data_IF_799320579835
#
_entry.id   IF_799320579835
#
_cell.length_a   1.000
_cell.length_b   1.000
_cell.length_c   1.000
_cell.angle_alpha   90.00
_cell.angle_beta   90.00
_cell.angle_gamma   90.00
#
_symmetry.space_group_name_H-M   'P 1'
#
loop_
_entity.id
_entity.type
_entity.pdbx_description
1 polymer ?
#
# COMPACT_ATOMS: atom_id res chain seq x y z
N UNK A 1 -8.51 -20.87 -12.40
CA UNK A 1 -7.01 -19.91 -12.65
C UNK A 1 -6.66 -18.29 -12.50
N UNK A 2 -5.88 -18.14 -11.69
CA UNK A 2 -5.59 -16.86 -11.70
C UNK A 2 -5.41 -16.07 -12.91
N UNK A 3 -6.18 -15.02 -13.06
CA UNK A 3 -6.34 -13.58 -13.75
C UNK A 3 -4.57 -12.59 -13.39
N UNK A 4 -3.86 -12.39 -14.58
CA UNK A 4 -2.95 -11.73 -13.74
C UNK A 4 -3.15 -10.22 -14.86
N UNK A 5 -2.56 -9.46 -13.94
CA UNK A 5 -2.39 -7.79 -14.42
C UNK A 5 -2.25 -7.61 -16.10
N UNK A 6 -0.85 -8.53 -16.48
CA UNK A 6 -0.78 -8.46 -17.94
C UNK A 6 -2.02 -8.79 -18.68
N UNK A 7 -2.84 -10.15 -18.25
CA UNK A 7 -3.84 -10.34 -18.92
C UNK A 7 -4.95 -9.42 -18.83
N UNK A 8 -5.79 -9.17 -17.54
CA UNK A 8 -6.63 -8.06 -17.78
C UNK A 8 -6.01 -6.58 -17.99
N UNK A 9 -5.19 -6.10 -18.41
CA UNK A 9 -5.05 -4.78 -18.66
C UNK A 9 -4.93 -4.76 -20.71
N UNK A 10 -4.55 -5.83 -20.65
CA UNK A 10 -4.95 -6.35 -22.76
C UNK A 10 -6.29 -6.48 -22.91
N UNK A 11 -7.27 -6.93 -21.84
CA UNK A 11 -8.77 -6.69 -22.49
C UNK A 11 -9.61 -5.92 -21.48
N UNK A 12 -8.78 -5.50 -20.86
CA UNK A 12 -9.95 -4.61 -20.05
C UNK A 12 -10.64 -3.72 -20.70
N UNK A 13 -11.90 -3.16 -20.65
CA UNK A 13 -12.79 -2.44 -21.91
C UNK A 13 -12.36 -1.06 -20.95
N UNK A 14 -12.05 0.19 -20.84
CA UNK A 14 -11.61 1.40 -20.17
C UNK A 14 -12.42 2.39 -20.70
N UNK A 15 -13.36 1.78 -21.53
CA UNK A 15 -15.20 2.78 -21.93
C UNK A 15 -15.94 2.98 -20.49
N UNK A 16 -15.87 2.16 -19.82
CA UNK A 16 -16.94 1.79 -18.20
C UNK A 16 -15.92 3.31 -17.36
N UNK A 17 -14.63 3.63 -17.70
CA UNK A 17 -13.96 4.43 -16.88
C UNK A 17 -14.59 5.96 -17.60
N UNK A 18 -14.53 5.72 -19.33
CA UNK A 18 -14.53 7.22 -19.78
C UNK A 18 -16.09 7.48 -19.51
N UNK A 19 -16.88 6.56 -19.28
CA UNK A 19 -18.24 6.81 -18.42
C UNK A 19 -18.80 7.34 -17.28
N UNK A 20 -17.68 6.97 -16.17
CA UNK A 20 -17.22 7.51 -15.22
C UNK A 20 -16.92 9.06 -14.84
N UNK A 21 -16.06 9.30 -16.03
CA UNK A 21 -15.46 10.44 -15.92
C UNK A 21 -16.68 11.73 -16.21
N UNK A 22 -17.60 11.37 -17.63
CA UNK A 22 -18.83 11.85 -18.02
C UNK A 22 -20.24 11.89 -16.74
N UNK A 23 -19.71 11.67 -15.97
CA UNK A 23 -20.96 10.98 -15.03
C UNK A 23 -20.41 12.13 -13.91
N UNK A 24 -19.07 12.50 -13.70
CA UNK A 24 -18.50 12.56 -12.65
C UNK A 24 -18.73 14.66 -13.61
N UNK A 25 -18.63 14.47 -14.34
CA UNK A 25 -18.77 16.03 -15.50
C UNK A 25 -20.16 16.30 -15.54
N UNK A 26 -20.76 15.20 -15.46
CA UNK A 26 -21.90 15.83 -15.59
C UNK A 26 -22.87 16.39 -14.03
N UNK A 27 -22.74 15.40 -13.04
CA UNK A 27 -22.52 15.93 -11.88
C UNK A 27 -21.91 17.41 -11.22
N UNK A 28 -21.02 17.64 -11.45
CA UNK A 28 -19.61 18.81 -11.12
C UNK A 28 -20.94 20.07 -11.60
N UNK A 29 -20.99 19.75 -13.27
CA UNK A 29 -21.99 20.56 -13.98
C UNK A 29 -23.53 21.29 -13.17
N UNK A 30 -24.42 20.00 -13.03
CA UNK A 30 -25.74 19.91 -12.03
C UNK A 30 -25.06 20.70 -10.93
N UNK A 31 -24.39 21.13 -10.39
CA UNK A 31 -24.66 21.49 -8.40
C UNK A 31 -23.59 22.45 -8.47
N UNK A 32 -22.70 22.77 -9.71
CA UNK A 32 -21.89 23.86 -9.74
C UNK A 32 -22.95 25.33 -9.22
N UNK A 33 -23.00 26.15 -8.60
CA UNK A 33 -22.81 27.19 -8.13
C UNK A 33 -24.25 27.16 -7.48
N UNK A 34 -24.81 26.00 -6.93
CA UNK A 34 -25.87 25.83 -5.99
C UNK A 34 -25.52 26.11 -4.66
N UNK A 35 -24.64 25.85 -4.03
CA UNK A 35 -24.36 26.69 -2.96
C UNK A 35 -24.55 28.42 -3.36
N UNK A 36 -23.79 28.95 -3.81
CA UNK A 36 -24.23 30.06 -4.19
C UNK A 36 -25.91 30.64 -3.89
N UNK A 37 -26.40 29.65 -5.09
CA UNK A 37 -28.08 29.92 -4.96
C UNK A 37 -28.40 29.74 -3.92
N UNK A 38 -27.92 28.85 -2.91
CA UNK A 38 -28.68 28.68 -1.31
C UNK A 38 -28.59 29.69 -0.66
N UNK A 39 -27.16 30.20 -0.55
CA UNK A 39 -26.62 31.66 -0.02
C UNK A 39 -27.22 32.65 -0.54
N UNK A 40 -27.78 32.96 -1.73
CA UNK A 40 -28.24 34.30 -2.22
C UNK A 40 -29.87 34.13 -2.20
N UNK A 41 -30.87 33.09 -2.64
CA UNK A 41 -32.33 32.70 -2.47
C UNK A 41 -32.66 32.68 -1.46
N UNK A 42 -31.87 31.28 -0.30
CA UNK A 42 -32.60 31.24 0.87
C UNK A 42 -31.67 31.98 2.25
N UNK A 43 -30.05 31.62 2.44
CA UNK A 43 -29.83 32.21 3.83
C UNK A 43 -30.05 33.62 3.72
N UNK A 44 -29.20 34.34 2.82
CA UNK A 44 -29.33 36.10 2.84
C UNK A 44 -30.89 36.19 2.97
N UNK A 45 -31.29 36.12 2.27
CA UNK A 45 -33.32 37.03 2.53
C UNK A 45 -33.72 36.28 3.97
N UNK A 46 -33.42 35.03 4.72
CA UNK A 46 -33.85 34.84 5.27
C UNK A 46 -33.01 35.64 7.26
N UNK A 47 -31.22 35.63 6.87
CA UNK A 47 -30.73 36.39 7.52
C UNK A 47 -30.82 37.68 7.90
N UNK A 48 -30.69 38.68 6.54
CA UNK A 48 -30.41 39.52 6.65
C UNK A 48 -31.43 40.51 6.08
N UNK A 49 -32.73 40.18 5.20
CA UNK A 49 -34.04 41.12 5.85
C UNK A 49 -35.03 41.06 6.99
N UNK A 50 -34.73 40.33 7.83
CA UNK A 50 -35.73 39.98 9.31
C UNK A 50 -36.74 38.88 9.01
N UNK A 51 -36.91 37.99 7.63
CA UNK A 51 -37.50 36.78 7.16
C UNK A 51 -37.77 36.15 8.41
N UNK A 52 -36.43 35.48 8.92
CA UNK A 52 -36.84 34.87 10.25
C UNK A 52 -36.29 35.63 11.54
N UNK A 53 -36.85 35.36 12.19
CA UNK A 53 -36.61 35.85 14.15
C UNK A 53 -36.65 34.75 15.13
N UNK A 54 -36.54 35.13 16.04
CA UNK A 54 -36.72 34.58 17.27
C UNK A 54 -35.30 33.14 17.42
N UNK A 55 -35.57 33.04 18.75
CA UNK A 55 -34.32 32.13 19.32
C UNK A 55 -34.10 31.14 18.58
N UNK A 56 -34.93 30.52 17.75
CA UNK A 56 -34.25 29.43 16.67
C UNK A 56 -33.36 29.40 15.91
N UNK A 57 -33.64 31.24 15.28
CA UNK A 57 -33.13 31.17 13.92
C UNK A 57 -31.55 31.13 13.74
N UNK A 58 -30.84 31.62 14.72
CA UNK A 58 -29.24 31.29 14.68
C UNK A 58 -28.82 30.25 14.64
N UNK A 59 -29.91 29.14 15.28
CA UNK A 59 -29.23 27.62 15.01
C UNK A 59 -29.43 26.89 13.75
N UNK A 60 -31.13 27.30 12.92
CA UNK A 60 -30.88 27.29 11.49
C UNK A 60 -30.41 27.78 10.49
N UNK A 61 -29.98 29.35 10.65
CA UNK A 61 -28.58 29.89 9.54
C UNK A 61 -27.90 28.89 9.56
N UNK A 62 -27.27 28.63 10.94
CA UNK A 62 -26.07 27.87 11.03
C UNK A 62 -26.09 26.36 10.19
N UNK A 63 -27.40 25.83 10.20
CA UNK A 63 -27.40 25.00 9.84
C UNK A 63 -27.41 24.43 8.17
N UNK A 64 -28.21 26.19 7.46
CA UNK A 64 -28.21 26.32 6.10
C UNK A 64 -26.91 26.80 5.70
N UNK A 65 -25.84 27.34 6.29
CA UNK A 65 -24.18 27.66 6.46
C UNK A 65 -23.55 26.44 6.38
N UNK A 66 -23.89 25.21 6.66
CA UNK A 66 -23.02 23.78 7.09
C UNK A 66 -24.00 23.02 5.34
N UNK A 67 -24.94 23.27 5.27
CA UNK A 67 -25.26 22.73 3.97
C UNK A 67 -24.62 23.42 2.68
N UNK A 68 -24.42 24.92 2.57
CA UNK A 68 -23.72 25.55 1.58
C UNK A 68 -22.31 25.23 1.68
N UNK A 69 -21.72 24.62 2.75
CA UNK A 69 -20.15 24.19 3.20
C UNK A 69 -20.04 23.30 2.08
N UNK A 70 -20.60 21.90 2.77
CA UNK A 70 -20.63 20.65 2.16
C UNK A 70 -21.57 21.05 0.55
N UNK A 71 -22.06 21.40 0.04
CA UNK A 71 -22.60 22.04 -1.37
C UNK A 71 -21.37 22.28 -2.05
N UNK A 72 -20.23 23.20 -1.29
CA UNK A 72 -19.03 23.70 -1.76
C UNK A 72 -17.80 22.63 -2.24
N UNK A 73 -17.63 21.65 -0.90
CA UNK A 73 -17.03 20.64 -1.05
C UNK A 73 -17.36 19.51 -2.03
N UNK A 74 -18.67 19.19 -2.27
CA UNK A 74 -19.10 18.10 -3.12
C UNK A 74 -18.54 18.66 -4.47
N UNK A 75 -19.20 20.04 -4.88
CA UNK A 75 -18.52 20.59 -6.27
C UNK A 75 -17.36 20.42 -5.96
N UNK A 76 -16.28 20.49 -5.06
CA UNK A 76 -14.72 20.72 -5.33
C UNK A 76 -14.33 19.13 -5.69
N UNK A 77 -14.58 18.04 -4.85
CA UNK A 77 -14.59 17.11 -4.81
C UNK A 77 -15.27 16.28 -6.36
N UNK A 78 -16.00 16.45 -7.06
CA UNK A 78 -16.69 16.49 -8.29
C UNK A 78 -15.66 16.41 -9.43
N UNK A 79 -15.61 17.56 -9.23
CA UNK A 79 -14.38 18.38 -10.46
C UNK A 79 -12.93 17.76 -10.08
N UNK A 80 -12.34 17.70 -8.84
CA UNK A 80 -11.45 16.76 -8.63
C UNK A 80 -11.63 14.98 -8.96
N UNK A 81 -12.57 14.43 -9.00
CA UNK A 81 -12.52 13.22 -9.61
C UNK A 81 -12.65 13.17 -10.22
N UNK A 82 -13.89 14.07 -11.39
CA UNK A 82 -13.77 14.05 -12.76
C UNK A 82 -11.91 14.16 -13.47
N UNK A 83 -11.35 14.74 -12.92
CA UNK A 83 -9.90 15.57 -13.64
C UNK A 83 -8.70 13.93 -13.23
N UNK A 84 -9.06 13.46 -11.92
CA UNK A 84 -8.31 12.61 -11.60
C UNK A 84 -8.62 11.58 -12.65
N UNK A 85 -10.35 11.10 -13.26
CA UNK A 85 -10.49 9.81 -13.81
C UNK A 85 -10.13 9.98 -15.26
N UNK A 86 -10.33 11.27 -15.73
CA UNK A 86 -9.60 11.49 -16.92
C UNK A 86 -8.23 11.37 -17.28
N UNK A 87 -7.65 11.76 -16.26
CA UNK A 87 -6.08 11.53 -16.32
C UNK A 87 -5.75 10.25 -16.28
N UNK A 88 -5.80 9.69 -15.43
CA UNK A 88 -5.72 7.66 -14.77
C UNK A 88 -6.50 7.13 -16.26
N UNK A 89 -7.65 7.43 -16.88
CA UNK A 89 -7.88 6.60 -17.94
C UNK A 89 -6.73 6.80 -19.27
N UNK A 90 -6.33 7.98 -19.52
CA UNK A 90 -5.61 8.86 -20.15
C UNK A 90 -4.19 7.52 -20.23
N UNK A 91 -3.58 7.48 -19.10
CA UNK A 91 -2.54 6.81 -18.74
C UNK A 91 -2.79 4.67 -19.29
N UNK A 92 -3.92 4.51 -18.38
CA UNK A 92 -3.99 3.11 -18.63
C UNK A 92 -4.55 2.86 -20.29
N UNK A 93 -5.14 3.56 -20.80
CA UNK A 93 -5.62 3.52 -22.34
C UNK A 93 -4.14 3.47 -23.24
N UNK A 94 -3.02 4.55 -22.59
CA UNK A 94 -1.63 4.65 -23.02
C UNK A 94 -0.78 3.42 -22.96
N UNK A 95 -1.27 3.25 -21.75
CA UNK A 95 0.24 2.00 -21.40
C UNK A 95 -0.97 0.60 -22.03
N UNK A 96 -2.23 0.17 -22.14
CA UNK A 96 -2.85 -0.62 -22.91
C UNK A 96 -2.44 -0.90 -24.34
N UNK A 97 -2.49 0.65 -24.75
CA UNK A 97 -2.13 0.61 -26.29
C UNK A 97 -0.77 0.02 -26.36
N UNK A 98 0.63 0.81 -25.42
CA UNK A 98 1.66 0.69 -25.73
C UNK A 98 1.80 -1.33 -25.56
N UNK A 99 1.29 -1.84 -25.01
CA UNK A 99 1.13 -3.16 -24.60
C UNK A 99 0.57 -3.60 -25.86
N UNK A 100 -0.33 -3.68 -26.52
CA UNK A 100 -0.94 -4.49 -27.40
C UNK A 100 0.59 -4.73 -28.59
N UNK A 101 0.80 -3.31 -28.66
CA UNK A 101 1.84 -3.14 -29.76
C UNK A 101 3.64 -3.77 -29.33
N UNK A 102 3.65 -3.61 -28.28
CA UNK A 102 4.74 -4.57 -28.13
C UNK A 102 4.45 -5.71 -27.60
N UNK A 103 3.16 -6.30 -27.45
CA UNK A 103 2.79 -7.84 -27.51
C UNK A 103 2.77 -8.35 -29.05
N UNK A 104 2.18 -7.82 -30.28
CA UNK A 104 2.38 -7.53 -31.70
C UNK A 104 3.99 -7.94 -31.87
N UNK A 105 4.38 -6.65 -31.53
CA UNK A 105 5.96 -6.52 -32.33
C UNK A 105 6.86 -8.02 -31.69
N UNK A 106 6.50 -8.36 -30.90
CA UNK A 106 7.19 -9.60 -29.77
C UNK A 106 6.75 -10.93 -30.85
N UNK A 107 5.50 -11.04 -31.01
CA UNK A 107 5.13 -12.13 -31.80
C UNK A 107 5.60 -12.20 -33.06
N UNK A 108 5.82 -11.06 -34.04
CA UNK A 108 6.41 -10.96 -35.40
C UNK A 108 8.03 -11.53 -35.31
N UNK A 109 8.56 -10.94 -33.77
CA UNK A 109 9.85 -11.99 -33.98
C UNK A 109 9.80 -13.19 -33.65
N UNK A 110 8.74 -14.16 -33.29
CA UNK A 110 8.57 -14.76 -33.01
C UNK A 110 8.37 -15.48 -31.25
N UNK A 111 8.50 -14.43 -30.84
CA UNK A 111 8.96 -14.49 -29.03
C UNK A 111 7.40 -15.30 -28.57
N UNK A 112 8.03 -16.32 -27.25
CA UNK A 112 6.54 -16.61 -26.60
C UNK A 112 6.16 -15.98 -25.48
N UNK A 113 5.18 -15.21 -25.24
CA UNK A 113 5.03 -14.62 -24.13
C UNK A 113 3.57 -15.06 -22.94
N UNK A 114 4.58 -15.42 -21.99
CA UNK A 114 3.79 -16.13 -20.73
C UNK A 114 2.56 -15.18 -20.64
N UNK A 115 1.66 -16.11 -19.50
CA UNK A 115 0.57 -15.43 -19.16
C UNK A 115 0.71 -14.52 -18.11
N UNK A 116 2.02 -14.38 -17.63
CA UNK A 116 1.87 -13.10 -16.43
C UNK A 116 2.56 -12.06 -17.58
N UNK A 117 3.05 -12.34 -18.92
CA UNK A 117 3.94 -11.05 -19.49
C UNK A 117 4.93 -11.25 -19.48
N UNK A 118 5.98 -12.18 -19.05
CA UNK A 118 7.12 -12.37 -19.18
C UNK A 118 7.59 -13.17 -20.52
N UNK A 119 8.63 -12.91 -21.10
CA UNK A 119 8.68 -13.68 -22.21
C UNK A 119 9.60 -15.43 -21.75
N UNK A 120 9.69 -16.12 -22.66
CA UNK A 120 10.06 -17.81 -22.60
C UNK A 120 11.79 -17.26 -22.82
N UNK A 121 12.43 -17.82 -22.02
CA UNK A 121 13.79 -17.33 -22.30
C UNK A 121 14.20 -18.72 -23.33
N UNK A 122 13.32 -19.65 -23.93
CA UNK A 122 14.34 -21.07 -24.76
C UNK A 122 13.13 -21.42 -25.64
N UNK A 123 11.56 -20.10 -25.39
CA UNK A 123 10.78 -20.69 -27.20
C UNK A 123 10.90 -19.57 -27.79
N UNK A 124 11.33 -19.86 -29.42
CA UNK A 124 11.31 -18.91 -30.35
C UNK A 124 10.52 -19.41 -31.84
N UNK A 125 9.82 -19.19 -32.43
CA UNK A 125 8.99 -19.64 -33.79
C UNK A 125 7.75 -20.99 -32.96
N UNK A 126 7.67 -20.82 -32.12
CA UNK A 126 6.93 -21.98 -31.30
C UNK A 126 7.68 -23.37 -31.30
N UNK A 127 9.16 -23.20 -30.96
CA UNK A 127 10.21 -24.14 -30.67
C UNK A 127 10.98 -23.78 -29.63
N UNK A 128 11.26 -24.93 -28.96
CA UNK A 128 12.19 -24.87 -28.03
C UNK A 128 13.52 -25.47 -28.55
N UNK A 129 14.48 -24.04 -28.19
CA UNK A 129 15.53 -23.99 -28.47
C UNK A 129 16.57 -24.49 -27.08
N UNK A 130 17.11 -25.17 -27.13
CA UNK A 130 18.37 -25.33 -26.17
C UNK A 130 19.87 -24.31 -26.07
N UNK A 131 20.09 -24.20 -27.25
CA UNK A 131 20.79 -23.60 -27.55
C UNK A 131 20.67 -21.74 -28.62
N UNK A 132 20.43 -20.96 -27.84
CA UNK A 132 19.84 -19.49 -28.43
C UNK A 132 21.79 -19.10 -29.37
N UNK A 133 21.12 -18.07 -30.29
CA UNK A 133 22.25 -17.06 -30.31
C UNK A 133 22.47 -16.10 -29.18
N UNK A 134 23.47 -15.25 -29.35
CA UNK A 134 23.22 -13.63 -28.42
C UNK A 134 22.44 -12.44 -28.67
N UNK A 135 22.30 -12.63 -30.23
CA UNK A 135 21.07 -12.17 -30.75
C UNK A 135 19.79 -12.37 -30.32
N UNK A 136 19.43 -13.55 -30.45
CA UNK A 136 17.81 -14.02 -29.67
C UNK A 136 17.96 -13.89 -28.35
N UNK A 137 19.10 -13.74 -27.36
CA UNK A 137 18.98 -13.28 -25.67
C UNK A 137 19.29 -12.21 -25.59
N UNK A 138 19.52 -11.68 -26.33
CA UNK A 138 18.97 -9.75 -26.94
C UNK A 138 17.82 -9.40 -26.93
N UNK A 139 17.29 -9.57 -27.86
CA UNK A 139 16.39 -9.81 -28.44
C UNK A 139 14.79 -9.85 -27.25
N UNK A 140 15.23 -11.11 -26.91
CA UNK A 140 14.19 -11.46 -25.48
C UNK A 140 14.34 -10.64 -24.42
N UNK A 141 15.74 -10.45 -24.21
CA UNK A 141 15.92 -9.56 -22.96
C UNK A 141 15.10 -8.16 -23.19
N UNK A 142 15.40 -7.47 -24.20
CA UNK A 142 14.56 -6.06 -24.69
C UNK A 142 13.37 -5.93 -24.59
N UNK A 143 12.83 -7.51 -25.34
CA UNK A 143 11.13 -7.35 -25.12
C UNK A 143 10.40 -7.72 -24.31
N UNK A 144 11.42 -7.82 -22.96
CA UNK A 144 11.09 -8.07 -21.93
C UNK A 144 10.88 -6.96 -21.20
N UNK A 145 12.37 -6.43 -21.52
CA UNK A 145 12.23 -4.89 -20.51
C UNK A 145 10.96 -4.58 -20.75
N UNK A 146 11.05 -3.99 -22.26
CA UNK A 146 9.63 -3.27 -22.52
C UNK A 146 8.55 -3.83 -22.38
N UNK A 147 7.77 -4.29 -22.22
CA UNK A 147 6.58 -5.20 -21.64
C UNK A 147 6.80 -4.80 -20.06
N UNK A 148 7.54 -5.23 -19.46
CA UNK A 148 7.60 -5.05 -18.24
C UNK A 148 7.61 -3.77 -17.35
N UNK A 149 8.53 -2.78 -18.51
CA UNK A 149 8.22 -1.46 -18.40
C UNK A 149 6.82 -0.92 -18.66
N UNK A 150 6.06 -1.20 -19.61
CA UNK A 150 4.51 -0.95 -19.86
C UNK A 150 3.51 -1.68 -18.80
N UNK A 151 4.03 -2.75 -18.21
CA UNK A 151 2.91 -3.30 -17.10
C UNK A 151 3.19 -2.35 -15.79
N UNK A 152 4.77 -1.77 -15.81
CA UNK A 152 4.75 -0.86 -14.62
C UNK A 152 3.87 0.38 -14.64
N UNK A 153 3.79 1.01 -16.23
CA UNK A 153 3.06 2.12 -15.99
C UNK A 153 1.78 1.94 -15.69
N UNK A 154 1.33 0.38 -16.27
CA UNK A 154 -0.36 0.43 -16.22
C UNK A 154 -0.81 0.02 -14.61
N UNK A 155 0.25 -0.89 -13.85
CA UNK A 155 -0.32 -0.72 -12.20
C UNK A 155 0.39 0.38 -11.64
N UNK A 156 1.36 1.36 -12.08
CA UNK A 156 1.32 2.77 -11.23
C UNK A 156 0.24 3.59 -11.66
N UNK A 157 -0.53 3.56 -12.80
CA UNK A 157 -1.67 4.05 -13.36
C UNK A 157 -2.94 3.77 -12.61
N UNK A 158 -3.33 2.98 -12.44
CA UNK A 158 -4.01 1.93 -11.92
C UNK A 158 -4.50 2.21 -10.30
N UNK A 159 -3.30 2.13 -9.52
CA UNK A 159 -2.79 2.15 -8.33
C UNK A 159 -3.14 4.02 -7.71
N UNK A 160 -2.19 4.59 -8.57
CA UNK A 160 -2.59 5.90 -8.05
C UNK A 160 -3.87 6.43 -8.27
N UNK A 161 -4.39 5.79 -9.65
CA UNK A 161 -5.86 6.44 -9.81
C UNK A 161 -6.84 5.57 -8.65
N UNK A 162 -6.96 4.70 -7.89
CA UNK A 162 -7.42 4.37 -7.08
C UNK A 162 -7.26 5.40 -5.91
N UNK A 163 -5.86 5.93 -5.26
CA UNK A 163 -5.72 6.13 -4.33
C UNK A 163 -5.70 7.71 -4.38
N UNK A 164 -6.05 8.17 -5.49
CA UNK A 164 -6.10 10.08 -5.48
C UNK A 164 -7.66 10.16 -5.25
N UNK A 165 -8.61 8.82 -6.41
CA UNK A 165 -9.50 8.92 -5.84
C UNK A 165 -10.88 8.75 -4.66
N UNK A 166 -10.15 7.77 -3.65
CA UNK A 166 -9.94 7.92 -2.44
C UNK A 166 -9.46 8.97 -1.34
N UNK A 167 -9.05 9.47 -1.63
CA UNK A 167 -8.01 10.62 -1.19
C UNK A 167 -9.30 11.66 -1.27
N UNK A 168 -9.52 12.13 -2.05
CA UNK A 168 -10.41 13.55 -2.81
C UNK A 168 -12.27 13.27 -2.19
N UNK A 169 -12.45 11.92 -2.60
CA UNK A 169 -13.81 11.62 -1.50
C UNK A 169 -13.94 11.80 -0.76
N UNK A 170 -12.84 10.96 0.64
CA UNK A 170 -12.32 11.05 1.48
C UNK A 170 -13.37 9.66 2.22
N UNK A 171 -12.72 9.35 3.46
CA UNK A 171 -13.29 7.97 4.26
C UNK A 171 -14.32 8.53 5.25
N UNK A 172 -14.40 9.46 5.10
CA UNK A 172 -16.02 10.18 6.01
C UNK A 172 -17.39 10.21 5.12
N UNK A 173 -18.60 10.20 6.45
CA UNK A 173 -20.11 10.15 6.01
C UNK A 173 -19.70 11.53 4.91
N UNK A 174 -19.22 12.50 4.95
CA UNK A 174 -19.12 13.83 4.29
C UNK A 174 -17.96 13.76 3.59
N UNK A 175 -18.23 14.57 1.87
CA UNK A 175 -17.12 14.20 0.73
C UNK A 175 -15.64 15.60 1.62
N UNK A 176 -15.14 15.06 1.52
CA UNK A 176 -13.46 15.93 1.60
C UNK A 176 -13.54 17.74 1.28
N UNK A 177 -13.19 17.88 2.22
CA UNK A 177 -14.05 19.65 2.52
C UNK A 177 -12.70 20.33 1.48
N UNK A 178 -11.66 19.52 1.46
CA UNK A 178 -10.31 20.15 0.56
C UNK A 178 -9.70 18.68 0.05
N UNK A 179 -10.33 18.49 -1.30
CA UNK A 179 -9.49 17.61 -2.31
C UNK A 179 -8.56 18.51 -2.82
N UNK A 180 -6.95 17.52 -2.72
CA UNK A 180 -6.24 17.80 -2.57
C UNK A 180 -5.42 17.63 -4.21
N UNK A 181 -6.41 16.38 -4.79
CA UNK A 181 -5.79 15.91 -5.99
C UNK A 181 -6.28 16.40 -7.59
N UNK A 182 -5.23 16.37 -8.19
CA UNK A 182 -6.51 16.92 -10.16
C UNK A 182 -5.89 16.16 -10.69
N UNK A 183 -5.21 15.07 -10.53
CA UNK A 183 -4.10 14.13 -11.79
C UNK A 183 -3.66 13.26 -10.87
N UNK A 184 -3.33 11.64 -11.26
CA UNK A 184 -2.66 10.56 -10.86
C UNK A 184 -1.50 10.65 -10.46
N UNK A 185 -0.73 12.24 -10.77
CA UNK A 185 1.06 11.98 -10.33
C UNK A 185 0.95 13.24 -9.01
N UNK A 186 -0.12 13.17 -8.72
CA UNK A 186 0.03 14.02 -7.49
C UNK A 186 -0.05 13.55 -6.18
N UNK A 187 -0.16 11.94 -6.24
CA UNK A 187 -0.07 11.17 -5.11
C UNK A 187 0.86 11.22 -3.98
N UNK A 188 1.98 11.87 -3.95
CA UNK A 188 2.52 11.95 -3.06
C UNK A 188 2.65 13.29 -1.94
N UNK A 189 1.46 13.88 -2.48
CA UNK A 189 0.48 14.60 -1.54
C UNK A 189 -0.02 14.14 -0.14
N UNK A 190 -0.48 13.19 -0.19
CA UNK A 190 -0.99 11.71 0.99
C UNK A 190 -0.08 11.51 1.76
N UNK A 191 -0.23 11.42 2.52
CA UNK A 191 0.27 11.68 4.16
C UNK A 191 0.96 10.01 4.25
N UNK A 192 1.40 9.28 4.85
CA UNK A 192 1.62 7.86 5.22
C UNK A 192 0.52 7.76 6.04
N UNK A 193 0.39 8.38 7.15
CA UNK A 193 -0.87 8.08 7.75
C UNK A 193 -2.33 7.43 6.87
N UNK A 194 -2.08 8.57 5.98
CA UNK A 194 -3.78 8.97 4.90
C UNK A 194 -3.55 7.24 3.90
N UNK A 195 -2.34 7.35 3.70
CA UNK A 195 -2.10 6.05 2.89
C UNK A 195 -2.41 4.99 3.49
N UNK A 196 -2.39 4.67 4.67
CA UNK A 196 -2.42 3.75 5.96
C UNK A 196 -3.95 3.00 5.37
N UNK A 197 -4.54 4.58 6.46
CA UNK A 197 -6.32 4.60 6.32
C UNK A 197 -6.86 4.24 5.30
N UNK A 198 -6.55 4.74 3.78
CA UNK A 198 -7.15 4.17 2.76
C UNK A 198 -7.05 3.23 2.21
N UNK A 199 -5.79 2.22 2.67
CA UNK A 199 -5.28 0.83 2.05
C UNK A 199 -6.36 0.26 3.12
N UNK A 200 -6.23 0.55 4.47
CA UNK A 200 -7.33 -0.47 5.15
C UNK A 200 -8.78 -0.51 4.17
N UNK A 201 -9.26 0.88 4.18
CA UNK A 201 -10.20 0.84 3.59
C UNK A 201 -10.51 0.33 2.37
N UNK A 202 -9.50 -0.10 1.74
CA UNK A 202 -9.61 -0.78 0.02
C UNK A 202 -9.64 -1.99 0.48
N UNK A 203 -9.30 -2.58 2.36
CA UNK A 203 -9.56 -3.70 2.27
C UNK A 203 -10.57 -4.28 3.56
N UNK A 204 -11.88 -3.12 2.96
CA UNK A 204 -12.99 -3.09 4.01
C UNK A 204 -12.70 -3.22 5.37
N UNK A 205 -11.65 -3.24 5.80
CA UNK A 205 -10.85 -2.96 7.53
C UNK A 205 -11.48 -1.55 7.89
N UNK A 206 -11.52 -1.18 9.19
CA UNK A 206 -11.51 0.24 10.00
C UNK A 206 -10.67 0.84 9.36
N UNK A 207 -9.78 2.26 8.65
CA UNK A 207 -9.44 3.09 8.12
C UNK A 207 -8.96 3.57 9.59
N UNK A 208 -8.97 3.75 10.80
CA UNK A 208 -8.29 4.08 12.32
C UNK A 208 -8.69 3.47 13.08
N UNK A 209 -8.31 1.69 13.11
CA UNK A 209 -8.33 1.24 14.16
C UNK A 209 -7.77 1.69 15.64
N UNK A 210 -8.43 1.35 16.90
CA UNK A 210 -7.63 1.68 17.90
C UNK A 210 -6.27 1.15 18.33
N UNK A 211 -5.31 1.91 18.26
CA UNK A 211 -3.78 1.82 18.88
C UNK A 211 -3.51 0.28 19.80
N UNK A 212 -3.32 -0.31 19.39
CA UNK A 212 -2.70 -1.50 20.53
C UNK A 212 -2.14 -0.91 21.54
N UNK A 213 -2.04 -0.92 22.83
CA UNK A 213 -1.74 -1.07 24.01
C UNK A 213 -0.44 -1.97 24.06
N UNK A 214 -0.15 -2.65 23.11
CA UNK A 214 0.44 -3.55 23.59
C UNK A 214 2.08 -3.13 23.51
N UNK A 215 3.03 -3.16 24.46
CA UNK A 215 4.47 -2.82 24.25
C UNK A 215 4.89 -4.57 23.64
N UNK A 216 6.05 -4.28 23.32
CA UNK A 216 6.97 -5.47 23.27
C UNK A 216 7.31 -6.46 24.37
N UNK A 217 7.20 -6.04 25.54
CA UNK A 217 7.43 -6.60 27.07
C UNK A 217 5.88 -7.03 27.34
N UNK A 218 5.09 -6.29 27.00
CA UNK A 218 3.74 -7.13 27.43
C UNK A 218 3.57 -8.45 26.13
N UNK A 219 4.19 -8.23 25.32
CA UNK A 219 4.10 -9.65 24.28
C UNK A 219 4.92 -11.02 24.71
N UNK A 220 5.59 -10.79 25.87
CA UNK A 220 6.52 -11.28 26.63
C UNK A 220 5.90 -12.02 28.03
N UNK A 221 5.70 -11.14 28.52
CA UNK A 221 4.69 -11.53 29.48
C UNK A 221 3.49 -12.18 29.09
N UNK A 222 2.77 -12.10 28.15
CA UNK A 222 1.63 -12.84 27.86
C UNK A 222 2.09 -13.96 26.97
N UNK A 223 2.67 -14.69 26.55
CA UNK A 223 3.71 -15.58 26.68
C UNK A 223 3.58 -16.43 27.52
N UNK A 224 4.85 -15.83 28.54
CA UNK A 224 5.35 -16.46 29.52
C UNK A 224 3.89 -17.04 30.36
N UNK A 225 3.11 -16.14 30.89
CA UNK A 225 1.90 -16.69 31.79
C UNK A 225 0.58 -17.08 31.13
N UNK A 226 0.78 -17.05 29.63
CA UNK A 226 0.08 -17.86 28.84
C UNK A 226 -1.45 -17.44 29.33
N UNK A 227 -1.83 -15.65 29.64
CA UNK A 227 -2.56 -14.76 29.49
C UNK A 227 -2.96 -14.31 28.13
N UNK A 228 -3.50 -13.59 27.87
CA UNK A 228 -4.19 -12.52 26.33
C UNK A 228 -3.97 -13.19 25.16
N UNK A 229 -4.49 -12.09 24.44
CA UNK A 229 -4.60 -12.87 22.75
C UNK A 229 -3.91 -13.64 22.47
N UNK A 230 -3.68 -14.59 21.36
CA UNK A 230 -2.90 -15.99 20.83
C UNK A 230 -2.55 -15.16 19.22
N UNK A 231 -3.74 -14.06 18.99
CA UNK A 231 -4.01 -13.79 17.69
C UNK A 231 -3.74 -11.85 17.50
N UNK A 232 -2.63 -11.99 17.25
CA UNK A 232 -2.58 -10.27 17.13
C UNK A 232 -2.42 -9.46 15.93
N UNK A 233 -3.17 -8.62 15.85
CA UNK A 233 -2.95 -7.62 14.46
C UNK A 233 -2.18 -6.41 14.70
N UNK A 234 -1.27 -5.98 14.24
CA UNK A 234 -0.56 -4.53 14.34
C UNK A 234 -0.52 -3.57 13.07
N UNK A 235 -0.73 -2.31 13.28
CA UNK A 235 -0.93 -1.46 12.36
C UNK A 235 -0.30 -0.22 12.39
N UNK A 236 -0.40 0.31 11.41
CA UNK A 236 0.60 1.76 11.50
C UNK A 236 0.09 2.55 12.80
N UNK A 237 1.16 3.59 13.70
CA UNK A 237 1.46 3.89 14.47
C UNK A 237 1.42 3.11 15.92
N UNK A 238 0.66 1.49 15.57
CA UNK A 238 1.15 0.73 16.88
C UNK A 238 2.79 0.48 17.20
N UNK A 239 2.69 0.46 18.58
CA UNK A 239 4.32 0.69 18.97
C UNK A 239 5.15 -0.49 17.97
N UNK A 240 4.76 -1.81 18.41
CA UNK A 240 5.38 -2.71 17.52
C UNK A 240 5.52 -2.47 16.01
N UNK A 241 4.51 -1.81 15.69
CA UNK A 241 4.84 -1.69 14.24
C UNK A 241 5.81 -0.57 13.79
N UNK A 242 5.98 0.16 14.60
CA UNK A 242 7.35 1.56 14.88
C UNK A 242 8.54 1.05 14.93
N UNK A 243 8.47 0.02 16.04
CA UNK A 243 10.04 -0.88 16.51
C UNK A 243 10.29 -1.63 14.99
N UNK A 244 9.60 -2.34 13.90
CA UNK A 244 9.80 -2.98 13.04
C UNK A 244 10.55 -2.12 11.79
N UNK A 245 9.41 -0.96 11.67
CA UNK A 245 9.70 0.36 10.48
C UNK A 245 10.69 0.74 10.72
N UNK A 246 11.18 0.95 11.94
CA UNK A 246 12.76 1.99 12.49
C UNK A 246 13.56 1.24 11.95
N UNK A 247 13.70 0.04 12.28
CA UNK A 247 14.81 -1.04 12.67
C UNK A 247 15.81 -1.12 11.41
N UNK A 248 16.91 -1.29 11.37
CA UNK A 248 18.15 -1.54 10.79
C UNK A 248 18.26 -2.30 9.87
N UNK A 249 17.53 -3.10 9.70
CA UNK A 249 17.15 -4.12 8.70
C UNK A 249 16.33 -3.44 7.69
N UNK A 250 15.46 -2.68 8.44
CA UNK A 250 14.10 -2.03 7.08
C UNK A 250 15.43 -1.17 6.25
N UNK A 251 16.74 -0.51 6.53
CA UNK A 251 17.45 0.00 5.19
C UNK A 251 17.32 -0.67 3.89
N UNK A 252 18.45 -2.30 4.41
CA UNK A 252 18.61 -3.12 3.28
C UNK A 252 16.79 -3.64 2.67
N UNK A 253 16.13 -3.91 3.19
CA UNK A 253 15.12 -4.14 2.87
C UNK A 253 14.00 -3.53 1.79
N UNK A 254 14.50 -2.11 2.06
CA UNK A 254 13.69 -1.25 1.56
C UNK A 254 14.38 -1.07 -0.22
N UNK A 255 16.04 -1.11 -0.21
CA UNK A 255 16.93 -1.23 -0.87
C UNK A 255 16.18 -2.55 -1.85
N UNK A 256 16.17 -3.50 -1.30
CA UNK A 256 15.82 -4.95 -2.02
C UNK A 256 14.47 -4.84 -2.69
N UNK A 257 13.80 -4.71 -2.09
CA UNK A 257 12.40 -4.14 -2.63
C UNK A 257 12.19 -3.02 -3.37
N UNK A 258 13.08 -1.79 -3.83
CA UNK A 258 13.30 -1.07 -4.99
C UNK A 258 14.26 -1.99 -6.36
N UNK A 259 14.87 -2.99 -5.91
CA UNK A 259 15.47 -3.75 -6.78
C UNK A 259 14.81 -4.38 -7.24
N UNK A 260 13.73 -5.62 -6.81
CA UNK A 260 13.13 -6.17 -7.51
C UNK A 260 12.01 -5.59 -8.14
N UNK A 261 10.98 -4.47 -7.37
CA UNK A 261 10.13 -3.85 -8.13
C UNK A 261 10.82 -2.90 -9.53
N UNK A 262 12.41 -2.51 -9.49
CA UNK A 262 12.82 -1.67 -10.82
C UNK A 262 13.41 -3.00 -11.89
N UNK A 263 13.60 -3.82 -11.41
CA UNK A 263 13.94 -5.06 -12.33
C UNK A 263 12.57 -6.13 -12.50
N UNK A 264 11.29 -6.70 -11.99
CA UNK A 264 11.06 -7.07 -12.68
C UNK A 264 9.26 -6.74 -12.99
N UNK A 265 8.83 -5.04 -12.48
CA UNK A 265 7.71 -4.43 -12.29
C UNK A 265 6.32 -4.94 -11.57
N UNK A 266 6.80 -6.45 -11.08
CA UNK A 266 5.84 -7.15 -10.32
C UNK A 266 5.30 -6.17 -9.13
N UNK A 267 4.13 -6.02 -8.79
CA UNK A 267 3.69 -5.08 -7.53
C UNK A 267 4.09 -5.93 -6.53
N UNK A 268 3.77 -7.58 -6.99
CA UNK A 268 3.73 -8.26 -5.24
C UNK A 268 5.56 -8.99 -5.48
N UNK A 269 5.79 -9.00 -4.20
CA UNK A 269 7.03 -9.48 -3.44
C UNK A 269 7.31 -10.11 -2.33
N UNK A 270 8.59 -10.74 -1.96
CA UNK A 270 8.88 -10.88 -1.31
C UNK A 270 10.35 -10.58 -0.81
N UNK A 271 10.99 -9.83 0.44
CA UNK A 271 12.02 -9.75 0.74
C UNK A 271 12.09 -10.26 2.54
N UNK A 272 13.58 -10.65 2.60
CA UNK A 272 13.90 -11.74 3.64
C UNK A 272 14.77 -10.75 4.64
N UNK A 273 14.95 -10.94 6.14
CA UNK A 273 15.85 -10.56 6.76
C UNK A 273 16.58 -11.56 7.85
N UNK A 274 17.53 -12.42 8.03
CA UNK A 274 18.19 -13.13 8.46
C UNK A 274 19.62 -12.71 9.04
N UNK A 275 18.66 -13.09 10.77
CA UNK A 275 20.27 -13.56 11.94
C UNK A 275 21.38 -13.82 11.95
N UNK A 276 20.88 -15.04 10.54
CA UNK A 276 21.71 -16.09 10.98
C UNK A 276 22.86 -16.03 9.34
N UNK A 277 22.56 -15.41 8.47
CA UNK A 277 22.99 -15.08 7.26
C UNK A 277 24.65 -15.84 7.60
N UNK A 278 25.56 -15.11 9.00
CA UNK A 278 26.60 -15.63 9.37
C UNK A 278 26.85 -16.52 9.81
N UNK A 279 25.85 -17.68 10.11
CA UNK A 279 25.57 -19.23 10.68
C UNK A 279 25.55 -19.15 11.83
N UNK A 280 25.25 -19.93 12.90
CA UNK A 280 24.95 -20.73 14.55
C UNK A 280 25.98 -19.33 15.41
N UNK A 281 27.29 -18.95 14.81
CA UNK A 281 28.22 -18.67 15.60
C UNK A 281 27.64 -17.15 15.39
N UNK A 282 27.11 -16.04 14.09
CA UNK A 282 27.12 -14.76 13.95
C UNK A 282 25.88 -14.71 14.98
N UNK A 283 24.45 -15.22 14.50
CA UNK A 283 23.22 -15.39 15.67
C UNK A 283 23.43 -15.01 17.21
N UNK A 284 24.30 -16.10 17.63
CA UNK A 284 24.70 -16.14 18.92
C UNK A 284 25.19 -14.76 19.28
N UNK A 285 26.23 -14.35 18.49
CA UNK A 285 26.93 -13.09 18.73
C UNK A 285 26.08 -11.64 18.79
N UNK A 286 25.68 -11.79 17.21
CA UNK A 286 24.19 -10.84 17.38
C UNK A 286 23.35 -10.53 18.84
N UNK A 287 22.98 -11.41 19.20
CA UNK A 287 22.13 -11.57 20.50
C UNK A 287 23.03 -11.17 21.47
N UNK A 288 24.19 -11.79 22.32
CA UNK A 288 24.61 -11.36 22.92
C UNK A 288 25.18 -9.75 22.78
N UNK A 289 25.50 -9.42 21.94
CA UNK A 289 26.31 -8.35 21.07
C UNK A 289 25.31 -6.79 21.00
N UNK A 290 24.31 -7.14 20.79
CA UNK A 290 23.14 -6.22 20.55
C UNK A 290 21.52 -6.52 20.65
N UNK A 291 21.02 -7.52 20.42
CA UNK A 291 19.39 -7.93 20.55
C UNK A 291 19.40 -8.00 22.22
N UNK A 292 20.11 -7.86 23.03
CA UNK A 292 20.12 -8.78 24.64
C UNK A 292 20.27 -7.15 25.12
N UNK A 293 21.58 -6.41 25.07
CA UNK A 293 21.55 -5.01 25.34
C UNK A 293 20.43 -4.13 25.39
N UNK A 294 19.67 -4.30 23.20
CA UNK A 294 18.91 -3.80 23.29
C UNK A 294 17.22 -3.62 23.72
N UNK A 295 16.98 -5.32 24.10
CA UNK A 295 15.87 -5.09 25.30
C UNK A 295 16.01 -4.71 26.41
N UNK A 296 17.58 -4.51 27.09
CA UNK A 296 17.64 -4.14 28.20
C UNK A 296 17.59 -2.67 28.85
N UNK A 297 18.22 -2.21 27.59
CA UNK A 297 18.22 -0.63 27.05
C UNK A 297 16.93 0.15 27.17
N UNK A 298 16.11 -0.79 26.49
CA UNK A 298 14.70 -0.25 25.36
C UNK A 298 15.34 0.70 24.04
N UNK A 299 16.52 0.14 22.86
CA UNK A 299 16.84 0.79 22.22
C UNK A 299 16.07 0.89 21.19
N UNK A 300 15.07 1.81 20.51
CA UNK A 300 14.14 1.36 19.65
C UNK A 300 14.65 0.88 18.25
N UNK A 301 16.16 1.44 18.04
CA UNK A 301 16.58 0.84 16.45
C UNK A 301 17.15 -0.45 16.26
N UNK A 302 17.04 -0.86 17.69
CA UNK A 302 17.47 -2.39 17.18
C UNK A 302 16.29 -3.64 17.85
N UNK A 303 15.48 -2.78 18.66
CA UNK A 303 14.41 -3.39 19.78
C UNK A 303 13.50 -4.34 19.02
N UNK A 304 12.86 -4.13 18.09
CA UNK A 304 11.77 -4.28 16.93
C UNK A 304 12.61 -5.71 16.26
N UNK A 305 13.69 -5.74 15.86
CA UNK A 305 14.61 -7.08 15.65
C UNK A 305 14.78 -7.92 16.56
N UNK A 306 15.07 -7.29 17.85
CA UNK A 306 15.15 -7.66 18.63
C UNK A 306 14.08 -8.88 19.49
N UNK A 307 12.93 -8.47 18.72
CA UNK A 307 11.82 -9.22 19.34
C UNK A 307 11.42 -10.42 17.74
N UNK A 308 11.79 -9.52 16.87
CA UNK A 308 10.79 -10.62 15.31
C UNK A 308 12.08 -11.72 14.88
N UNK A 309 13.34 -11.10 15.63
CA UNK A 309 14.32 -12.68 15.06
C UNK A 309 14.20 -12.40 13.29
N UNK A 310 14.60 -13.23 12.79
CA UNK A 310 14.44 -13.79 11.24
C UNK A 310 13.14 -13.50 10.73
N UNK A 311 12.89 -12.43 9.87
CA UNK A 311 11.32 -12.65 9.27
C UNK A 311 11.37 -12.79 7.67
N UNK A 312 10.37 -12.86 7.18
CA UNK A 312 10.14 -12.74 5.84
C UNK A 312 9.21 -11.22 5.47
N UNK A 313 9.37 -10.30 5.03
CA UNK A 313 8.01 -9.07 4.34
C UNK A 313 7.74 -9.60 2.88
N UNK A 314 6.10 -9.98 3.07
CA UNK A 314 5.47 -9.81 1.81
C UNK A 314 5.52 -8.50 1.87
N UNK A 315 5.43 -7.83 0.16
CA UNK A 315 5.40 -6.46 -0.25
C UNK A 315 4.37 -6.53 -1.04
N UNK A 316 3.62 -5.60 -1.01
CA UNK A 316 2.72 -4.65 -2.18
C UNK A 316 2.76 -3.05 -2.73
N UNK A 317 4.10 -3.23 -4.05
CA UNK A 317 3.95 -1.57 -4.73
C UNK A 317 2.25 -1.45 -4.35
N UNK A 318 1.76 -0.58 -3.78
CA UNK A 318 0.53 0.51 -4.44
C UNK A 318 0.42 1.55 -5.04
N UNK A 319 2.09 1.99 -5.65
CA UNK A 319 1.91 3.04 -6.42
C UNK A 319 3.48 3.71 -6.64
N UNK A 320 3.39 4.20 -7.19
CA UNK A 320 4.53 5.22 -7.83
C UNK A 320 4.59 6.42 -7.93
N UNK A 321 5.34 7.60 -7.40
CA UNK A 321 5.43 8.81 -6.87
C UNK A 321 6.23 9.43 -8.61
N UNK A 322 5.62 10.58 -9.03
CA UNK A 322 6.57 11.45 -10.38
C UNK A 322 7.98 11.24 -10.04
N UNK A 323 8.24 11.32 -9.02
CA UNK A 323 10.55 11.79 -8.53
C UNK A 323 10.62 10.15 -8.55
N UNK A 324 9.89 8.89 -8.80
CA UNK A 324 10.31 7.37 -8.72
C UNK A 324 10.49 6.96 -7.33
N UNK A 325 9.73 7.90 -5.98
CA UNK A 325 9.36 7.41 -4.83
C UNK A 325 8.38 5.91 -4.90
N UNK A 326 8.55 4.90 -4.10
CA UNK A 326 7.44 3.90 -3.88
C UNK A 326 6.39 3.98 -3.00
N UNK A 327 5.61 3.88 -3.37
CA UNK A 327 4.30 3.77 -1.72
C UNK A 327 4.42 2.04 -1.93
N UNK A 328 4.57 1.33 -0.83
CA UNK A 328 4.87 0.13 -0.54
C UNK A 328 3.76 -0.10 0.80
N UNK A 329 2.85 -1.43 0.59
CA UNK A 329 2.42 -1.78 1.46
C UNK A 329 3.59 -3.01 2.25
N UNK A 330 3.74 -3.42 3.11
CA UNK A 330 4.37 -4.35 3.70
C UNK A 330 3.50 -5.20 5.17
N UNK A 331 3.74 -6.71 4.73
CA UNK A 331 3.02 -7.71 5.91
C UNK A 331 3.73 -8.29 6.35
N UNK A 332 4.19 -8.04 7.40
CA UNK A 332 4.65 -9.57 8.53
C UNK A 332 4.01 -10.39 8.77
N UNK A 333 4.41 -11.81 8.63
CA UNK A 333 3.82 -12.55 9.58
C UNK A 333 4.69 -13.16 10.28
N UNK A 334 4.81 -13.23 11.43
CA UNK A 334 5.43 -14.39 12.24
C UNK A 334 4.47 -14.80 12.97
N UNK A 335 5.40 -16.73 13.58
CA UNK A 335 4.68 -17.54 14.78
C UNK A 335 5.57 -16.62 15.40
N UNK A 336 5.60 -16.26 16.88
CA UNK A 336 6.12 -16.43 17.88
C UNK A 336 6.39 -17.58 18.37
N UNK A 337 7.05 -18.77 18.15
CA UNK A 337 7.05 -20.29 18.60
C UNK A 337 8.17 -19.89 19.71
N UNK A 338 8.80 -20.97 20.71
CA UNK A 338 9.36 -20.72 21.98
C UNK A 338 10.98 -20.65 21.51
N UNK A 339 11.11 -21.07 20.09
CA UNK A 339 12.41 -21.06 19.65
C UNK A 339 12.71 -19.63 19.07
N UNK A 340 12.12 -18.78 18.77
CA UNK A 340 11.75 -17.62 18.59
C UNK A 340 11.73 -16.38 19.80
N UNK A 341 10.77 -16.65 20.89
CA UNK A 341 10.99 -16.33 21.99
C UNK A 341 11.70 -16.37 23.20
N UNK A 342 12.77 -17.62 22.75
CA UNK A 342 14.25 -17.97 23.33
C UNK A 342 15.44 -17.35 23.26
N UNK A 343 15.11 -16.09 22.37
CA UNK A 343 16.14 -15.67 21.68
C UNK A 343 16.18 -14.55 22.69
N UNK A 344 14.73 -14.08 23.62
CA UNK A 344 14.36 -13.60 24.45
C UNK A 344 14.71 -13.41 25.80
N UNK A 345 14.99 -14.33 25.77
CA UNK A 345 15.18 -15.18 27.58
C UNK A 345 16.68 -15.78 27.60
N UNK A 346 16.96 -16.19 27.04
CA UNK A 346 18.73 -16.63 26.75
C UNK A 346 18.02 -17.91 27.08
N UNK A 347 19.04 -18.95 26.00
CA UNK A 347 19.04 -20.29 25.53
C UNK A 347 19.37 -20.95 26.80
N UNK A 348 18.31 -22.10 26.96
CA UNK A 348 18.09 -22.99 27.73
C UNK A 348 17.83 -24.35 27.28
N UNK A 349 18.87 -25.51 27.27
CA UNK A 349 18.50 -26.50 26.55
C UNK A 349 17.04 -27.44 26.95
N UNK A 350 16.69 -27.24 27.77
CA UNK A 350 15.47 -27.44 28.46
C UNK A 350 13.99 -27.20 28.17
N UNK A 351 14.25 -26.16 27.58
CA UNK A 351 12.72 -25.35 27.63
C UNK A 351 12.13 -25.46 26.15
N UNK A 352 12.70 -26.21 24.90
CA UNK A 352 12.71 -27.15 23.72
C UNK A 352 11.45 -28.10 23.92
N UNK A 353 11.58 -28.48 25.25
CA UNK A 353 10.10 -29.05 25.87
C UNK A 353 8.74 -28.78 26.15
N UNK A 354 8.50 -27.48 25.89
CA UNK A 354 7.94 -26.86 26.44
C UNK A 354 6.66 -26.31 25.14
N UNK A 355 6.78 -26.61 24.20
CA UNK A 355 6.01 -25.99 22.73
C UNK A 355 4.80 -26.43 23.43
N UNK A 356 3.87 -25.59 23.16
CA UNK A 356 2.69 -26.00 23.00
C UNK A 356 1.43 -25.54 22.66
N UNK A 357 0.54 -25.65 21.89
CA UNK A 357 -0.63 -25.81 20.96
C UNK A 357 -1.09 -24.32 21.67
N UNK A 358 -1.46 -24.54 23.01
CA UNK A 358 -2.20 -23.68 24.13
C UNK A 358 -1.84 -23.32 25.25
N UNK A 359 -1.75 -22.52 26.25
CA UNK A 359 -1.66 -21.83 27.50
C UNK A 359 -0.56 -21.62 27.49
N UNK A 360 0.32 -21.64 28.68
CA UNK A 360 1.96 -21.12 29.54
C UNK A 360 2.74 -22.09 28.03
N UNK A 361 3.48 -20.62 27.16
CA UNK A 361 4.41 -21.05 26.51
C UNK A 361 3.70 -21.55 24.88
N UNK A 362 2.22 -20.60 24.74
CA UNK A 362 2.08 -21.14 23.52
C UNK A 362 2.29 -20.31 22.68
N UNK A 363 2.82 -20.68 21.36
CA UNK A 363 2.56 -19.80 19.90
C UNK A 363 1.83 -18.76 19.96
N UNK A 364 2.51 -17.32 19.53
CA UNK A 364 1.65 -15.80 19.38
C UNK A 364 1.48 -15.97 18.34
N UNK A 365 0.59 -15.70 16.97
CA UNK A 365 0.54 -15.18 15.19
C UNK A 365 0.23 -13.78 15.56
N UNK A 366 1.37 -13.36 15.19
CA UNK A 366 1.43 -11.49 14.82
C UNK A 366 1.57 -11.34 13.43
N UNK A 367 0.52 -10.28 12.93
CA UNK A 367 0.42 -9.78 11.87
C UNK A 367 0.64 -8.64 11.94
N UNK A 368 1.47 -8.19 11.15
CA UNK A 368 1.80 -6.34 11.52
C UNK A 368 1.88 -5.90 9.99
N UNK A 369 0.64 -5.45 9.30
CA UNK A 369 0.33 -4.62 8.31
C UNK A 369 0.77 -2.64 8.14
N UNK A 370 1.29 -2.34 7.99
CA UNK A 370 1.67 -0.95 7.42
C UNK A 370 2.14 -0.68 5.99
N UNK A 371 1.92 1.03 5.56
CA UNK A 371 2.32 0.98 3.97
C UNK A 371 3.21 2.18 4.39
N UNK A 372 4.35 2.22 3.80
CA UNK A 372 5.49 3.08 3.89
C UNK A 372 5.92 4.12 2.27
N UNK A 373 6.30 5.33 2.18
CA UNK A 373 7.18 5.68 1.16
C UNK A 373 8.35 5.46 1.15
N UNK A 374 8.86 4.83 0.07
CA UNK A 374 10.50 4.62 0.17
C UNK A 374 10.94 5.35 -0.92
N UNK A 375 12.13 6.57 -0.66
CA UNK A 375 12.50 7.87 -1.47
C UNK A 375 13.05 7.09 -2.92
N UNK A 376 12.95 7.41 -3.83
CA UNK A 376 13.63 6.78 -5.13
C UNK A 376 15.16 6.77 -5.05
N UNK A 377 15.95 7.42 -4.74
CA UNK A 377 17.43 7.06 -4.15
C UNK A 377 17.83 5.68 -3.36
N UNK A 378 16.66 5.21 -2.77
CA UNK A 378 17.09 4.53 -1.47
C UNK A 378 17.08 5.82 0.11
N UNK A 379 17.48 5.82 1.41
CA UNK A 379 18.02 6.66 2.06
C UNK A 379 18.65 5.61 2.61
#
# INVERSE_FOLDING_TARGET
MAETFYLSLLAVDLSTLDGLADRWETIHREIKGLAKRVHDEVLSPLRDKGYWEGAAAPYAWKMIDDIERQLESATKVADAARRVVEDGVGDLKSAQKDLKDAVRRAGEKGLHIRKDGTLSPDIIGNVCKVDLTDEERKTIKAADLEIGQILKRGVTADRNLAYSLMADIGLGQWFNSDPLLTDIDSTKKIGEAEYNALNLAFQNKDPYPGLSSDDPYSLGWDWVTGDGSRHREYYYGDEMTELIRSSESMEQLRLDTLEQWRATGQPEGSVAYSISESGKLGAFKKLITTDLPAIVTGDEDHLGEAFTGSYNLNYTVKGQDPDGSVVVEYTLKNNTSNESFLHYVGYYDWLEKFNRDEGVFSSVDQKIVWTERIPAKGK
#
